data_IF_728344356267
#
_entry.id   IF_728344356267
#
_cell.length_a   1.000
_cell.length_b   1.000
_cell.length_c   1.000
_cell.angle_alpha   90.00
_cell.angle_beta   90.00
_cell.angle_gamma   90.00
#
_symmetry.space_group_name_H-M   'P 1'
#
loop_
_entity.id
_entity.type
_entity.pdbx_description
1 polymer ?
#
# COMPACT_ATOMS: atom_id res chain seq x y z
N UNK A 1 9.54 11.55 61.09
CA UNK A 1 8.24 9.78 60.64
C UNK A 1 9.44 9.69 59.13
N UNK A 2 9.87 8.19 58.84
CA UNK A 2 11.20 7.99 58.35
C UNK A 2 10.69 7.57 57.05
N UNK A 3 11.81 8.00 55.89
CA UNK A 3 11.86 7.99 54.70
C UNK A 3 11.67 6.87 54.62
N UNK A 4 11.66 5.78 54.60
CA UNK A 4 11.35 4.44 54.38
C UNK A 4 10.13 3.46 54.14
N UNK A 5 9.52 3.56 53.13
CA UNK A 5 8.53 3.00 52.71
C UNK A 5 8.08 3.30 51.23
N UNK A 6 8.95 3.12 50.45
CA UNK A 6 8.72 3.28 48.47
C UNK A 6 9.35 2.09 48.45
N UNK A 7 9.05 0.69 49.45
CA UNK A 7 9.28 -0.63 48.77
C UNK A 7 8.30 -0.53 47.59
N UNK A 8 9.25 -0.48 46.62
CA UNK A 8 8.70 -0.94 44.92
C UNK A 8 8.55 -2.56 45.69
N UNK A 9 7.44 -2.95 45.10
CA UNK A 9 6.96 -4.33 45.57
C UNK A 9 7.70 -5.26 44.28
N UNK A 10 9.07 -5.17 44.52
CA UNK A 10 9.97 -6.09 43.37
C UNK A 10 9.30 -7.41 43.63
N UNK A 11 8.42 -8.16 42.44
CA UNK A 11 7.80 -9.64 42.81
C UNK A 11 8.77 -10.19 42.42
N UNK A 12 9.72 -11.33 44.05
CA UNK A 12 10.53 -11.76 43.53
C UNK A 12 10.57 -13.40 43.11
N UNK A 13 9.46 -13.30 42.35
CA UNK A 13 9.39 -14.39 41.18
C UNK A 13 10.43 -14.28 40.05
N UNK A 14 11.22 -12.70 40.21
CA UNK A 14 11.69 -12.59 38.53
C UNK A 14 13.23 -12.82 39.02
N UNK A 15 13.59 -13.31 40.16
CA UNK A 15 14.91 -14.13 40.75
C UNK A 15 14.91 -15.18 40.43
N UNK A 16 13.90 -16.27 40.62
CA UNK A 16 14.00 -17.85 40.34
C UNK A 16 13.60 -17.96 38.86
N UNK A 17 13.03 -16.63 38.29
CA UNK A 17 12.87 -16.96 36.54
C UNK A 17 12.80 -15.81 35.60
N UNK A 18 14.66 -15.59 35.87
CA UNK A 18 15.01 -14.38 35.18
C UNK A 18 14.90 -14.19 34.02
N UNK A 19 14.92 -15.59 32.98
CA UNK A 19 14.77 -15.55 31.72
C UNK A 19 13.43 -14.34 31.21
N UNK A 20 12.63 -15.07 31.86
CA UNK A 20 11.16 -14.60 31.42
C UNK A 20 10.72 -12.88 32.40
N UNK A 21 11.50 -12.46 33.30
CA UNK A 21 11.15 -12.10 34.06
C UNK A 21 12.03 -10.59 33.07
N UNK A 22 13.13 -11.21 32.13
CA UNK A 22 13.99 -10.03 31.42
C UNK A 22 12.56 -9.83 30.21
N UNK A 23 12.11 -10.42 30.03
CA UNK A 23 11.11 -10.29 28.88
C UNK A 23 9.70 -9.46 29.27
N UNK A 24 9.68 -10.04 30.02
CA UNK A 24 8.20 -9.48 31.39
C UNK A 24 8.44 -7.52 31.73
N UNK A 25 9.41 -7.64 31.76
CA UNK A 25 10.03 -6.02 32.01
C UNK A 25 9.67 -4.91 30.49
N UNK A 26 9.62 -5.49 29.74
CA UNK A 26 9.04 -5.03 28.57
C UNK A 26 7.65 -4.67 27.76
N UNK A 27 7.41 -5.71 28.95
CA UNK A 27 5.52 -5.39 28.15
C UNK A 27 4.38 -5.04 28.88
N UNK A 28 3.68 -4.36 28.59
CA UNK A 28 3.11 -3.27 28.65
C UNK A 28 2.08 -3.47 30.03
N UNK A 29 1.64 -4.81 30.29
CA UNK A 29 0.92 -5.18 31.42
C UNK A 29 2.14 -4.83 33.11
N UNK A 30 3.53 -4.92 32.85
CA UNK A 30 4.61 -4.72 33.29
C UNK A 30 4.43 -3.17 33.57
N UNK A 31 4.52 -2.18 32.90
CA UNK A 31 4.12 -1.02 32.81
C UNK A 31 3.23 -0.57 33.14
N UNK A 32 1.84 -1.03 33.59
CA UNK A 32 0.64 -0.81 33.79
C UNK A 32 0.13 -1.34 35.24
N UNK A 33 1.84 -1.94 36.12
CA UNK A 33 1.34 -2.76 37.38
C UNK A 33 0.57 -3.65 37.35
N UNK A 34 0.58 -4.71 35.99
CA UNK A 34 -0.24 -5.96 36.44
C UNK A 34 1.31 -6.53 36.30
N UNK A 35 0.91 -7.61 37.07
CA UNK A 35 2.48 -8.30 38.14
C UNK A 35 2.19 -9.83 37.54
N UNK A 36 3.37 -10.78 37.85
CA UNK A 36 3.04 -12.43 37.44
C UNK A 36 2.19 -12.67 38.23
N UNK A 37 1.68 -12.51 39.77
CA UNK A 37 0.58 -13.09 40.51
C UNK A 37 -0.60 -12.48 39.57
N UNK A 38 -0.78 -11.62 38.99
CA UNK A 38 -2.26 -10.94 38.50
C UNK A 38 -2.98 -12.28 37.29
N UNK A 39 -1.48 -12.76 36.57
CA UNK A 39 -1.97 -13.80 35.73
C UNK A 39 -2.22 -15.35 36.79
N UNK A 40 -1.05 -15.73 36.75
CA UNK A 40 -0.60 -16.70 37.48
C UNK A 40 -0.84 -17.40 38.92
N UNK A 41 -1.39 -16.62 39.84
CA UNK A 41 -1.38 -16.36 41.68
C UNK A 41 0.23 -16.44 42.28
N UNK A 42 -0.16 -17.26 43.43
CA UNK A 42 1.40 -17.26 44.13
C UNK A 42 1.84 -16.54 44.41
N UNK A 43 2.73 -16.35 45.93
CA UNK A 43 3.60 -15.19 46.37
C UNK A 43 4.69 -15.40 46.16
N UNK A 44 4.19 -13.63 45.71
CA UNK A 44 5.61 -12.82 45.24
C UNK A 44 6.58 -12.89 46.12
N UNK A 45 6.38 -12.50 47.65
CA UNK A 45 7.18 -12.54 48.64
C UNK A 45 7.94 -13.72 48.84
N UNK A 46 8.02 -14.09 48.43
CA UNK A 46 9.01 -15.27 49.03
C UNK A 46 10.10 -15.97 47.94
N UNK A 47 11.28 -15.96 48.16
CA UNK A 47 12.22 -17.00 47.67
C UNK A 47 12.03 -18.66 47.59
N UNK A 48 11.22 -18.85 48.76
CA UNK A 48 10.52 -20.83 48.72
C UNK A 48 9.92 -21.13 47.32
N UNK A 49 10.58 -21.92 47.02
CA UNK A 49 9.56 -22.61 45.84
C UNK A 49 8.10 -23.18 46.04
N UNK A 50 7.89 -24.14 47.04
CA UNK A 50 6.53 -24.24 47.75
C UNK A 50 5.67 -23.13 48.47
N UNK A 51 6.43 -22.20 48.79
CA UNK A 51 5.45 -21.01 49.42
C UNK A 51 5.31 -19.89 48.08
N UNK A 52 6.05 -19.85 47.16
CA UNK A 52 6.21 -19.25 46.01
C UNK A 52 4.82 -19.58 44.84
N UNK A 53 4.67 -20.93 44.97
CA UNK A 53 3.82 -21.54 44.05
C UNK A 53 2.75 -22.36 45.24
N UNK A 54 2.20 -21.15 45.97
CA UNK A 54 1.35 -21.83 46.93
C UNK A 54 0.42 -20.64 46.52
N UNK A 55 -1.04 -20.53 46.85
CA UNK A 55 -2.19 -19.62 47.04
C UNK A 55 -2.44 -19.79 45.36
N UNK A 56 -2.91 -20.86 45.08
CA UNK A 56 -3.80 -20.38 43.58
C UNK A 56 -2.66 -20.52 42.71
N UNK A 57 -1.59 -21.12 42.74
CA UNK A 57 -0.86 -20.77 41.41
C UNK A 57 -1.30 -21.71 40.47
N UNK A 58 -1.13 -21.36 39.26
CA UNK A 58 -1.80 -21.74 37.94
C UNK A 58 -0.88 -21.59 36.73
N UNK A 59 -0.81 -22.91 36.04
CA UNK A 59 -0.05 -22.76 34.61
C UNK A 59 -1.76 -22.38 33.83
N UNK A 60 -1.86 -21.58 33.08
CA UNK A 60 -3.03 -21.62 32.26
C UNK A 60 -3.35 -22.16 31.58
N UNK A 61 -4.30 -23.08 31.18
CA UNK A 61 -4.07 -23.52 30.24
C UNK A 61 -4.88 -23.42 28.84
N UNK A 62 -4.63 -23.69 27.49
CA UNK A 62 -4.79 -23.12 26.62
C UNK A 62 -6.40 -22.62 25.77
N UNK A 63 -6.87 -23.47 26.67
CA UNK A 63 -8.52 -23.45 25.88
C UNK A 63 -9.36 -22.64 27.48
N UNK A 64 -8.46 -22.07 28.26
CA UNK A 64 -9.46 -20.96 29.17
C UNK A 64 -8.12 -19.81 28.72
N UNK A 65 -7.26 -19.88 27.92
CA UNK A 65 -6.32 -17.98 27.79
C UNK A 65 -7.60 -16.91 27.30
N UNK A 66 -8.55 -17.31 26.64
CA UNK A 66 -9.35 -15.92 25.84
C UNK A 66 -10.36 -15.81 27.50
N UNK A 67 -10.89 -16.87 28.28
CA UNK A 67 -11.43 -15.96 29.24
C UNK A 67 -10.72 -15.73 30.36
N UNK A 68 -9.50 -16.15 30.55
CA UNK A 68 -8.50 -15.50 31.46
C UNK A 68 -8.01 -13.74 31.11
N UNK A 69 -8.07 -13.62 29.51
CA UNK A 69 -7.78 -12.47 29.01
C UNK A 69 -9.26 -11.61 29.26
N UNK A 70 -10.56 -12.14 29.51
CA UNK A 70 -11.38 -11.54 28.93
C UNK A 70 -11.99 -11.16 30.74
N UNK A 71 -11.28 -12.26 31.64
CA UNK A 71 -11.33 -11.28 33.17
C UNK A 71 -11.12 -9.74 33.59
N UNK A 72 -10.15 -9.74 32.30
CA UNK A 72 -9.47 -7.90 32.76
C UNK A 72 -10.20 -7.02 31.66
N UNK A 73 -10.05 -7.44 30.58
CA UNK A 73 -10.15 -7.06 29.12
C UNK A 73 -11.29 -6.79 28.37
N UNK A 74 -12.30 -7.39 29.59
CA UNK A 74 -14.03 -7.27 29.13
C UNK A 74 -14.92 -6.79 30.68
N UNK A 75 -13.83 -5.95 31.01
CA UNK A 75 -14.35 -4.98 32.15
C UNK A 75 -14.17 -3.92 32.12
N UNK A 76 -15.04 -2.53 31.56
CA UNK A 76 -15.48 -1.39 31.37
C UNK A 76 -14.71 -0.77 32.09
N UNK A 77 -15.01 -0.90 33.61
CA UNK A 77 -14.03 0.13 34.63
C UNK A 77 -12.39 0.33 34.90
N UNK A 78 -12.11 -1.20 34.24
CA UNK A 78 -10.92 -1.29 34.13
C UNK A 78 -10.20 -0.90 32.43
N UNK A 79 -11.04 -1.27 31.73
CA UNK A 79 -10.16 -0.91 30.69
C UNK A 79 -10.61 0.57 30.00
N UNK A 80 -11.54 1.50 30.71
CA UNK A 80 -11.79 2.55 30.15
C UNK A 80 -10.77 3.91 30.23
N UNK A 81 -10.35 3.49 31.09
CA UNK A 81 -8.60 4.42 30.76
C UNK A 81 -8.03 3.90 29.58
N UNK A 82 -7.63 2.91 29.56
CA UNK A 82 -6.95 2.62 28.33
C UNK A 82 -7.66 2.38 26.71
N UNK A 83 -8.65 2.88 26.92
CA UNK A 83 -9.62 3.09 25.50
C UNK A 83 -9.53 1.93 24.94
N UNK A 84 -9.59 0.66 25.46
CA UNK A 84 -9.51 -0.39 25.14
C UNK A 84 -10.84 -1.54 25.10
N UNK A 85 -11.69 -1.80 23.63
CA UNK A 85 -12.93 -1.91 23.88
C UNK A 85 -13.24 -3.71 24.97
N UNK A 86 -14.01 -3.79 24.93
CA UNK A 86 -14.36 -4.69 26.40
C UNK A 86 -15.47 -5.79 25.93
N UNK A 87 -15.57 -5.63 24.33
CA UNK A 87 -17.01 -7.08 23.74
C UNK A 87 -15.71 -7.81 22.93
N UNK A 88 -13.97 -7.40 22.82
CA UNK A 88 -13.04 -8.54 22.01
C UNK A 88 -13.36 -9.76 22.34
N UNK A 89 -13.36 -10.41 23.95
CA UNK A 89 -14.06 -11.67 23.99
C UNK A 89 -15.04 -11.83 23.50
N UNK A 90 -16.24 -10.96 23.23
CA UNK A 90 -17.23 -12.45 22.63
C UNK A 90 -17.60 -11.81 21.43
N UNK A 91 -16.34 -10.79 20.83
CA UNK A 91 -16.47 -11.30 19.66
C UNK A 91 -15.23 -12.27 18.95
N UNK A 92 -14.33 -12.56 19.54
CA UNK A 92 -13.33 -13.76 19.16
C UNK A 92 -14.36 -15.24 19.38
N UNK A 93 -15.12 -15.39 20.40
CA UNK A 93 -15.50 -16.19 20.87
C UNK A 93 -17.12 -16.22 19.09
N UNK A 94 -17.17 -15.64 18.80
CA UNK A 94 -17.86 -15.65 17.45
C UNK A 94 -17.37 -15.87 16.52
N UNK A 95 -15.74 -15.56 16.05
CA UNK A 95 -15.39 -15.74 15.01
C UNK A 95 -15.00 -17.42 14.93
N UNK A 96 -14.14 -17.77 13.27
CA UNK A 96 -13.59 -19.06 13.36
C UNK A 96 -12.68 -19.26 14.09
N UNK A 97 -11.95 -18.80 14.84
CA UNK A 97 -10.56 -19.06 15.59
C UNK A 97 -11.49 -19.21 17.16
N UNK A 98 -12.41 -18.47 17.54
CA UNK A 98 -12.80 -18.93 18.72
C UNK A 98 -13.45 -20.13 18.90
N UNK A 99 -14.85 -20.00 17.93
CA UNK A 99 -15.92 -21.45 17.77
C UNK A 99 -15.26 -22.28 17.76
N UNK A 100 -14.45 -22.49 17.25
CA UNK A 100 -13.62 -24.30 16.95
C UNK A 100 -12.80 -24.75 17.46
N UNK A 101 -12.33 -23.68 18.30
CA UNK A 101 -11.80 -24.26 19.83
C UNK A 101 -11.60 -25.21 20.26
N UNK A 102 -13.14 -25.92 20.33
CA UNK A 102 -13.43 -27.10 20.60
C UNK A 102 -13.23 -28.10 19.49
N UNK A 103 -13.57 -28.01 18.68
CA UNK A 103 -13.00 -29.18 17.71
C UNK A 103 -11.41 -29.06 16.54
N UNK A 104 -10.37 -27.97 17.75
CA UNK A 104 -9.66 -28.07 17.04
C UNK A 104 -8.37 -27.26 17.97
N UNK A 105 -8.04 -28.00 19.31
CA UNK A 105 -7.06 -27.09 19.96
C UNK A 105 -6.18 -26.59 19.59
N UNK A 106 -5.70 -26.24 18.50
CA UNK A 106 -4.83 -25.69 17.21
C UNK A 106 -5.16 -24.55 17.14
N UNK A 107 -6.69 -24.50 16.86
CA UNK A 107 -6.82 -22.66 16.83
C UNK A 107 -6.19 -21.89 17.41
N UNK A 108 -5.48 -20.24 16.82
CA UNK A 108 -4.92 -19.43 17.44
C UNK A 108 -6.03 -18.81 18.94
N UNK A 109 -5.93 -18.72 19.91
CA UNK A 109 -6.00 -18.02 21.27
C UNK A 109 -5.56 -16.41 21.16
N UNK A 110 -5.66 -15.40 21.99
CA UNK A 110 -5.23 -14.59 22.23
C UNK A 110 -3.18 -14.06 22.52
N UNK A 111 -2.92 -15.07 23.10
CA UNK A 111 -1.61 -15.11 23.13
C UNK A 111 -0.78 -15.61 21.99
N UNK A 112 -1.43 -16.08 20.66
CA UNK A 112 -0.98 -16.34 19.48
C UNK A 112 -0.63 -15.05 18.37
N UNK A 113 -1.32 -14.04 18.68
CA UNK A 113 -1.56 -12.80 18.20
C UNK A 113 -0.82 -11.70 19.33
N UNK A 114 -1.37 -11.54 20.23
CA UNK A 114 -0.77 -10.68 21.50
C UNK A 114 0.67 -11.05 21.89
N UNK A 115 1.10 -12.38 22.20
CA UNK A 115 1.93 -12.46 23.05
C UNK A 115 1.56 -12.84 24.17
N UNK A 116 2.71 -13.71 25.01
CA UNK A 116 2.58 -14.49 26.49
C UNK A 116 3.28 -12.93 27.69
N UNK A 117 4.49 -13.02 27.86
CA UNK A 117 5.24 -12.18 28.97
C UNK A 117 5.79 -11.11 27.81
N UNK A 118 5.78 -10.63 26.67
CA UNK A 118 5.77 -9.72 25.66
C UNK A 118 4.63 -9.11 25.17
N UNK A 119 3.73 -9.29 25.87
CA UNK A 119 2.73 -8.57 25.57
C UNK A 119 3.25 -7.13 25.36
N UNK A 120 2.75 -5.95 24.41
CA UNK A 120 2.95 -5.03 23.77
C UNK A 120 1.87 -4.25 23.21
N UNK A 121 1.95 -2.82 23.47
CA UNK A 121 0.68 -2.14 22.00
C UNK A 121 1.12 -2.26 20.71
N UNK A 122 -0.25 -1.97 20.56
CA UNK A 122 -0.68 -1.87 18.93
C UNK A 122 0.77 -1.16 17.86
N UNK A 123 1.23 -0.14 18.53
CA UNK A 123 2.27 0.68 17.87
C UNK A 123 3.60 0.48 18.09
N UNK A 124 4.01 -0.50 18.81
CA UNK A 124 5.61 -0.63 19.32
C UNK A 124 6.12 -1.06 18.43
N UNK A 125 7.05 -1.54 18.17
CA UNK A 125 7.67 -2.10 16.57
C UNK A 125 8.11 -3.60 16.66
N UNK A 126 7.95 -4.00 18.03
CA UNK A 126 8.60 -5.44 18.49
C UNK A 126 6.99 -6.10 18.42
N UNK A 127 5.57 -6.03 18.78
CA UNK A 127 4.82 -6.13 19.02
C UNK A 127 4.23 -7.14 17.81
N UNK A 128 3.24 -7.87 17.96
CA UNK A 128 3.18 -9.01 17.03
C UNK A 128 2.29 -8.50 16.18
N UNK A 129 0.67 -7.40 17.05
CA UNK A 129 0.23 -6.97 16.47
C UNK A 129 0.02 -5.64 15.58
N UNK A 130 1.80 -5.42 15.99
CA UNK A 130 1.88 -4.02 14.81
C UNK A 130 1.52 -4.16 13.49
N UNK A 131 1.51 -3.50 13.12
CA UNK A 131 0.92 -3.08 11.31
C UNK A 131 1.96 -3.88 11.20
N UNK A 132 3.57 -3.62 10.91
CA UNK A 132 4.33 -4.31 10.23
C UNK A 132 4.78 -5.84 10.87
N UNK A 133 4.08 -6.02 11.85
CA UNK A 133 4.12 -7.64 11.91
C UNK A 133 3.47 -8.81 11.93
N UNK A 134 2.02 -8.07 11.46
CA UNK A 134 0.90 -8.21 11.30
C UNK A 134 0.64 -9.52 10.22
N UNK A 135 1.24 -9.43 9.21
CA UNK A 135 1.35 -10.18 8.22
C UNK A 135 2.06 -11.25 8.66
N UNK A 136 3.24 -11.27 9.01
CA UNK A 136 4.13 -12.09 9.84
C UNK A 136 3.50 -13.10 10.86
N UNK A 137 2.34 -12.34 11.65
CA UNK A 137 2.02 -13.45 12.42
C UNK A 137 0.72 -13.94 12.24
N UNK A 138 -0.11 -13.76 11.29
CA UNK A 138 -0.74 -14.41 10.37
C UNK A 138 -0.31 -15.84 9.48
N UNK A 139 0.96 -15.72 8.67
CA UNK A 139 1.78 -16.62 8.11
C UNK A 139 2.22 -17.60 9.01
N UNK A 140 2.27 -17.54 10.39
CA UNK A 140 2.58 -18.72 11.21
C UNK A 140 1.76 -19.73 11.25
N UNK A 141 0.41 -18.93 10.20
CA UNK A 141 -0.39 -20.50 10.15
C UNK A 141 -0.90 -20.18 8.87
N UNK A 142 -1.30 -19.34 8.25
CA UNK A 142 -2.09 -18.60 7.09
C UNK A 142 -0.75 -19.04 5.80
N UNK A 143 0.37 -19.91 6.22
CA UNK A 143 1.21 -20.03 4.59
C UNK A 143 1.33 -19.83 3.23
N UNK A 144 0.43 -20.74 2.89
CA UNK A 144 -0.41 -20.40 1.24
C UNK A 144 -0.87 -18.80 1.44
N UNK A 145 -1.70 -18.10 1.83
CA UNK A 145 -2.03 -17.30 1.86
C UNK A 145 -1.49 -16.01 1.99
N UNK A 146 -0.12 -16.37 2.76
CA UNK A 146 1.16 -15.37 3.06
C UNK A 146 1.43 -15.11 1.68
N UNK A 147 1.70 -15.67 0.92
CA UNK A 147 2.58 -16.45 -0.13
C UNK A 147 1.81 -15.47 -1.47
N UNK A 148 0.02 -16.16 -1.08
CA UNK A 148 -0.62 -15.11 -2.28
C UNK A 148 -0.57 -13.58 -1.77
N UNK A 149 -0.66 -13.31 -0.48
CA UNK A 149 -0.38 -11.67 -0.21
C UNK A 149 0.35 -11.24 -0.53
N UNK A 150 1.87 -11.68 -0.28
CA UNK A 150 3.32 -11.54 -0.68
C UNK A 150 3.73 -11.11 -2.18
N UNK A 151 2.70 -11.45 -3.20
CA UNK A 151 2.61 -11.66 -4.51
C UNK A 151 1.82 -10.39 -4.75
N UNK A 152 1.20 -9.64 -4.32
CA UNK A 152 0.06 -8.88 -4.08
C UNK A 152 0.67 -7.54 -4.64
N UNK A 153 -0.51 -6.52 -5.36
CA UNK A 153 0.17 -5.26 -5.21
C UNK A 153 -0.35 -4.36 -4.25
N UNK A 154 -0.79 -5.15 -3.25
CA UNK A 154 -1.63 -3.96 -1.41
C UNK A 154 0.03 -4.51 -0.82
N UNK A 155 0.68 -5.53 -0.84
CA UNK A 155 1.93 -5.89 -0.15
C UNK A 155 3.19 -5.05 -1.07
N UNK A 156 3.38 -4.90 -2.00
CA UNK A 156 4.18 -4.19 -2.86
C UNK A 156 4.00 -2.91 -2.46
N UNK A 157 2.72 -2.21 -2.79
CA UNK A 157 2.49 -0.33 -2.16
C UNK A 157 2.94 -0.26 -0.71
N UNK A 158 2.47 -1.31 0.11
CA UNK A 158 2.78 -1.42 1.61
C UNK A 158 4.18 -1.26 1.70
N UNK A 159 5.38 -2.00 1.31
CA UNK A 159 6.60 -1.82 1.43
C UNK A 159 6.96 -0.59 1.42
N UNK A 160 6.42 0.16 0.73
CA UNK A 160 6.93 1.72 -0.02
C UNK A 160 6.07 2.56 0.76
N UNK A 161 4.91 2.63 1.24
CA UNK A 161 4.11 4.20 1.29
C UNK A 161 3.21 3.74 3.03
N UNK A 162 3.44 2.01 3.60
CA UNK A 162 3.06 2.02 4.78
C UNK A 162 1.36 1.76 4.44
N UNK A 163 0.50 2.22 3.74
CA UNK A 163 -0.55 2.75 4.31
C UNK A 163 -1.84 2.22 3.34
N UNK A 164 -1.10 0.86 2.47
CA UNK A 164 -1.69 -0.21 1.54
C UNK A 164 -2.55 -1.04 2.91
N UNK A 165 -3.50 -1.79 2.22
CA UNK A 165 -4.35 -2.66 2.94
C UNK A 165 -3.41 -4.14 4.07
N UNK A 166 -3.53 -4.47 4.69
CA UNK A 166 -2.94 -5.40 5.14
C UNK A 166 -3.80 -6.71 6.11
N UNK A 167 -3.71 -7.98 6.25
CA UNK A 167 -4.41 -8.97 6.92
C UNK A 167 -5.94 -8.05 7.54
N UNK A 168 -5.57 -7.60 8.55
CA UNK A 168 -6.39 -7.00 9.40
C UNK A 168 -7.52 -5.97 8.69
N UNK A 169 -7.12 -5.16 8.00
CA UNK A 169 -7.94 -4.56 7.16
C UNK A 169 -9.10 -4.90 6.30
N UNK A 170 -9.07 -5.82 5.84
CA UNK A 170 -9.72 -6.67 5.26
C UNK A 170 -10.64 -7.61 5.77
N UNK A 171 -9.91 -8.23 6.94
CA UNK A 171 -10.90 -9.37 7.72
C UNK A 171 -10.49 -9.24 9.54
N UNK A 172 -10.89 -8.94 10.11
CA UNK A 172 -11.01 -9.14 11.83
C UNK A 172 -10.95 -10.09 12.29
N UNK A 173 -10.14 -10.68 12.97
CA UNK A 173 -9.73 -12.24 13.47
C UNK A 173 -10.32 -12.29 14.50
N UNK A 174 -10.35 -10.72 15.62
CA UNK A 174 -12.14 -11.04 16.29
C UNK A 174 -13.36 -11.13 15.85
N UNK A 175 -13.74 -11.10 14.55
CA UNK A 175 -14.72 -10.90 13.79
C UNK A 175 -15.41 -12.26 13.03
N UNK A 176 -16.48 -12.74 13.41
CA UNK A 176 -16.57 -13.58 11.99
C UNK A 176 -16.45 -13.15 10.60
N UNK A 177 -16.05 -14.04 9.91
CA UNK A 177 -15.69 -13.99 8.61
C UNK A 177 -17.27 -14.15 7.86
N UNK A 178 -17.38 -12.56 7.77
CA UNK A 178 -18.92 -11.84 7.47
C UNK A 178 -18.91 -11.73 6.15
N UNK A 179 -18.37 -11.86 5.49
CA UNK A 179 -18.13 -11.73 4.05
C UNK A 179 -18.47 -13.59 3.19
N UNK A 180 -19.62 -13.46 2.30
CA UNK A 180 -19.87 -14.31 1.84
C UNK A 180 -18.90 -13.92 0.62
N UNK A 181 -19.07 -14.37 -0.37
CA UNK A 181 -18.42 -14.52 -1.47
C UNK A 181 -18.89 -13.07 -2.44
N UNK A 182 -20.26 -12.81 -1.90
CA UNK A 182 -20.92 -11.65 -2.86
C UNK A 182 -20.84 -10.35 -2.06
N UNK A 183 -20.28 -10.36 -0.63
CA UNK A 183 -19.73 -9.16 -0.54
C UNK A 183 -18.69 -8.38 -0.71
N UNK A 184 -18.01 -9.04 -1.19
CA UNK A 184 -16.50 -8.63 -1.50
C UNK A 184 -16.27 -7.17 -2.53
N UNK A 185 -17.56 -7.20 -3.13
CA UNK A 185 -17.31 -5.65 -3.91
C UNK A 185 -17.13 -4.41 -2.92
N UNK A 186 -18.69 -4.31 -1.99
CA UNK A 186 -18.63 -3.78 -0.78
C UNK A 186 -16.97 -3.68 0.16
N UNK A 187 -16.34 -4.76 0.08
CA UNK A 187 -15.30 -4.62 1.05
C UNK A 187 -14.23 -4.08 0.35
N UNK A 188 -13.68 -4.10 -0.99
CA UNK A 188 -12.88 -3.57 -1.90
C UNK A 188 -13.76 -2.04 -2.02
N UNK A 189 -14.51 -1.65 -2.19
CA UNK A 189 -15.39 -0.63 -2.40
C UNK A 189 -15.16 0.78 -1.28
N UNK A 190 -15.09 0.00 -0.08
CA UNK A 190 -14.67 1.12 1.02
C UNK A 190 -13.42 1.86 0.90
N UNK A 191 -12.26 1.66 0.04
CA UNK A 191 -11.32 2.08 -0.61
C UNK A 191 -11.75 2.58 -1.84
N UNK A 192 -11.62 1.66 -2.43
CA UNK A 192 -12.07 1.83 -4.04
C UNK A 192 -13.71 2.05 -4.37
N UNK A 193 -14.10 3.40 -3.67
CA UNK A 193 -15.34 3.55 -4.02
C UNK A 193 -15.83 3.39 -5.54
N UNK A 194 -14.99 4.32 -6.36
CA UNK A 194 -15.38 5.05 -7.45
C UNK A 194 -15.07 3.64 -8.29
N UNK A 195 -14.21 2.80 -8.42
CA UNK A 195 -13.93 1.73 -9.16
C UNK A 195 -15.31 0.80 -8.70
N UNK A 196 -15.58 0.81 -8.11
CA UNK A 196 -17.07 0.04 -7.71
C UNK A 196 -17.98 0.64 -8.19
N UNK A 197 -18.35 1.54 -8.44
CA UNK A 197 -19.63 2.35 -9.00
C UNK A 197 -19.27 2.23 -10.31
N UNK A 198 -18.34 2.63 -11.12
CA UNK A 198 -17.76 2.30 -12.69
C UNK A 198 -18.25 0.41 -12.74
N UNK A 199 -17.53 -0.13 -11.83
CA UNK A 199 -18.23 -1.42 -12.46
C UNK A 199 -19.39 -2.11 -12.05
N UNK A 200 -20.47 -1.15 -11.60
CA UNK A 200 -21.91 -1.58 -11.02
C UNK A 200 -22.51 -1.33 -12.26
N UNK A 201 -21.69 0.14 -13.07
CA UNK A 201 -22.98 0.33 -14.23
C UNK A 201 -22.01 -0.65 -15.44
N UNK A 202 -20.90 -1.69 -14.95
CA UNK A 202 -20.84 -2.17 -16.50
C UNK A 202 -21.78 -3.27 -16.46
N UNK A 203 -21.17 -4.32 -17.49
CA UNK A 203 -22.24 -5.57 -17.81
C UNK A 203 -22.31 -6.74 -16.86
N UNK A 204 -21.13 -6.70 -15.68
CA UNK A 204 -20.43 -7.71 -14.83
C UNK A 204 -20.58 -7.13 -13.59
N UNK A 205 -21.11 -5.41 -13.10
CA UNK A 205 -21.83 -5.26 -12.13
C UNK A 205 -23.16 -6.10 -11.56
N UNK A 206 -24.24 -5.71 -12.72
CA UNK A 206 -25.64 -6.40 -12.10
C UNK A 206 -25.63 -7.98 -12.36
N UNK A 207 -24.63 -8.88 -12.93
CA UNK A 207 -24.58 -9.82 -13.23
C UNK A 207 -24.09 -10.37 -12.20
N UNK A 208 -23.02 -10.33 -11.56
CA UNK A 208 -22.46 -10.49 -10.03
C UNK A 208 -23.33 -10.54 -9.00
N UNK A 209 -24.10 -9.54 -9.08
CA UNK A 209 -24.78 -8.40 -7.78
C UNK A 209 -26.16 -9.69 -7.26
N UNK A 210 -26.35 -9.93 -8.72
CA UNK A 210 -28.01 -10.80 -8.65
C UNK A 210 -27.49 -12.13 -8.23
N UNK A 211 -26.67 -12.64 -8.44
CA UNK A 211 -26.33 -14.09 -9.23
C UNK A 211 -25.37 -14.40 -7.40
N UNK A 212 -24.97 -13.33 -6.75
CA UNK A 212 -24.40 -13.66 -5.51
C UNK A 212 -22.68 -14.19 -5.96
N UNK A 213 -22.57 -14.48 -7.02
CA UNK A 213 -21.06 -15.28 -7.60
C UNK A 213 -19.94 -14.15 -8.45
N UNK A 214 -19.02 -14.09 -8.08
CA UNK A 214 -17.99 -13.41 -7.42
C UNK A 214 -17.81 -12.32 -8.15
N UNK A 215 -16.85 -11.37 -7.43
CA UNK A 215 -16.42 -9.94 -7.68
C UNK A 215 -15.71 -9.22 -8.62
N UNK A 216 -14.57 -8.13 -7.47
CA UNK A 216 -13.31 -7.86 -8.25
C UNK A 216 -12.15 -9.23 -8.10
N UNK A 217 -12.76 -10.11 -6.93
CA UNK A 217 -11.37 -11.25 -7.43
C UNK A 217 -11.47 -12.21 -7.83
N UNK A 218 -12.27 -12.21 -9.06
CA UNK A 218 -11.92 -13.21 -10.18
C UNK A 218 -11.39 -12.50 -11.21
N UNK A 219 -11.29 -11.11 -11.46
CA UNK A 219 -10.03 -10.58 -12.08
C UNK A 219 -9.03 -10.45 -11.66
N UNK A 220 -9.32 -9.71 -10.02
CA UNK A 220 -8.01 -9.55 -9.34
C UNK A 220 -7.52 -10.20 -8.77
N UNK A 221 -7.78 -11.68 -8.22
CA UNK A 221 -7.69 -12.27 -6.80
C UNK A 221 -7.74 -11.94 -6.08
N UNK A 222 -8.15 -13.00 -4.63
CA UNK A 222 -8.45 -12.58 -3.69
C UNK A 222 -7.37 -12.13 -2.65
N UNK A 223 -6.70 -12.74 -2.16
CA UNK A 223 -5.11 -12.55 -1.30
C UNK A 223 -4.12 -12.04 -2.26
N UNK A 224 -4.05 -12.70 -3.59
CA UNK A 224 -3.02 -12.09 -4.83
C UNK A 224 -2.97 -10.50 -5.61
N UNK A 225 -4.40 -10.14 -5.15
CA UNK A 225 -4.72 -8.88 -5.52
C UNK A 225 -3.77 -8.04 -6.51
N UNK A 226 -3.88 -8.66 -7.60
CA UNK A 226 -3.19 -8.35 -9.05
C UNK A 226 -3.48 -7.39 -9.86
N UNK A 227 -1.87 -6.02 -10.20
CA UNK A 227 -2.36 -5.39 -10.63
C UNK A 227 -3.33 -5.39 -12.22
N UNK A 228 -4.34 -4.41 -12.91
CA UNK A 228 -5.04 -4.25 -14.09
C UNK A 228 -3.91 -4.21 -15.01
N UNK A 229 -2.80 -3.20 -15.37
CA UNK A 229 -1.75 -3.48 -16.12
C UNK A 229 -0.87 -4.44 -16.32
N UNK A 230 -1.22 -5.78 -15.64
CA UNK A 230 -0.25 -6.65 -15.37
C UNK A 230 -1.19 -8.06 -15.51
N UNK A 231 -2.63 -8.06 -15.80
CA UNK A 231 -3.84 -8.93 -16.11
C UNK A 231 -3.54 -9.45 -17.77
N UNK A 232 -3.08 -10.49 -17.86
CA UNK A 232 -3.16 -11.28 -19.44
C UNK A 232 -4.61 -11.56 -19.11
N UNK A 233 -5.05 -10.52 -20.37
CA UNK A 233 -6.33 -10.11 -20.79
C UNK A 233 -6.90 -11.97 -20.93
N UNK A 234 -5.79 -12.38 -22.03
CA UNK A 234 -5.89 -14.06 -22.29
C UNK A 234 -5.82 -14.97 -20.95
N UNK A 235 -5.23 -14.65 -20.17
CA UNK A 235 -5.49 -15.47 -18.45
C UNK A 235 -6.21 -15.16 -18.10
N UNK A 236 -7.02 -13.90 -17.55
CA UNK A 236 -8.03 -13.21 -16.73
C UNK A 236 -9.69 -13.41 -17.32
N UNK A 237 -10.07 -12.67 -18.75
CA UNK A 237 -10.92 -12.90 -19.34
C UNK A 237 -11.00 -14.30 -20.16
N UNK A 238 -10.44 -14.95 -20.25
CA UNK A 238 -10.04 -15.84 -21.27
C UNK A 238 -10.46 -17.43 -20.59
N UNK A 239 -10.60 -17.58 -18.88
CA UNK A 239 -11.29 -18.57 -17.85
C UNK A 239 -12.73 -18.56 -18.40
N UNK A 240 -13.58 -17.30 -19.13
CA UNK A 240 -15.44 -16.98 -19.36
C UNK A 240 -15.36 -17.00 -20.41
N UNK A 241 -14.45 -15.91 -21.34
CA UNK A 241 -14.91 -15.32 -22.68
C UNK A 241 -13.86 -16.49 -24.01
N UNK A 242 -14.45 -16.62 -24.53
CA UNK A 242 -13.49 -17.54 -25.94
C UNK A 242 -12.27 -16.03 -26.81
N UNK A 243 -11.38 -16.35 -26.87
CA UNK A 243 -11.17 -15.49 -27.99
C UNK A 243 -11.81 -14.72 -28.62
N UNK A 244 -12.38 -15.79 -29.47
CA UNK A 244 -13.05 -14.97 -30.69
C UNK A 244 -14.40 -13.96 -30.11
N UNK A 245 -14.74 -14.25 -28.89
CA UNK A 245 -15.64 -13.47 -28.65
C UNK A 245 -15.67 -11.88 -28.49
N UNK A 246 -17.12 -11.27 -28.46
CA UNK A 246 -16.58 -9.72 -29.06
C UNK A 246 -16.52 -9.52 -27.65
N UNK A 247 -16.72 -9.88 -26.27
CA UNK A 247 -16.59 -9.37 -24.81
C UNK A 247 -14.70 -9.37 -24.78
N UNK A 248 -14.11 -10.68 -25.46
CA UNK A 248 -12.62 -10.65 -25.40
C UNK A 248 -11.93 -9.40 -25.91
N UNK A 249 -12.38 -9.39 -27.47
CA UNK A 249 -11.93 -8.25 -28.30
C UNK A 249 -12.35 -6.67 -27.75
N UNK A 250 -13.32 -6.58 -26.55
CA UNK A 250 -13.70 -4.98 -25.94
C UNK A 250 -12.34 -5.25 -25.01
N UNK A 251 -12.39 -6.35 -23.98
CA UNK A 251 -11.21 -6.05 -23.49
C UNK A 251 -10.12 -5.91 -23.88
N UNK A 252 -9.49 -6.46 -25.13
CA UNK A 252 -8.13 -6.41 -25.41
C UNK A 252 -8.12 -4.55 -26.34
N UNK A 253 -9.35 -4.33 -26.85
CA UNK A 253 -9.35 -3.26 -27.45
C UNK A 253 -8.99 -2.17 -26.13
N UNK A 254 -9.75 -1.72 -24.74
CA UNK A 254 -9.52 -0.94 -24.11
C UNK A 254 -7.89 -1.37 -23.80
N UNK A 255 -7.58 -2.29 -22.70
CA UNK A 255 -6.13 -2.41 -23.33
C UNK A 255 -4.96 -2.12 -23.78
N UNK A 256 -5.47 -1.92 -25.19
CA UNK A 256 -4.77 -1.48 -26.85
C UNK A 256 -4.65 0.20 -26.11
N UNK A 257 -5.68 0.90 -26.49
CA UNK A 257 -6.20 2.43 -25.91
C UNK A 257 -5.21 2.72 -24.76
N UNK A 258 -5.61 2.10 -23.76
CA UNK A 258 -4.80 2.60 -22.15
C UNK A 258 -3.24 2.36 -22.84
N UNK A 259 -2.86 1.32 -23.26
CA UNK A 259 -1.10 1.27 -23.55
C UNK A 259 -0.63 2.25 -24.46
N UNK A 260 -1.74 2.23 -25.22
CA UNK A 260 -1.34 3.91 -26.31
C UNK A 260 -1.29 5.00 -25.84
N UNK A 261 -2.36 5.49 -24.88
CA UNK A 261 -1.66 6.75 -24.42
C UNK A 261 -0.65 6.81 -23.20
N UNK A 262 -0.70 5.18 -22.70
CA UNK A 262 0.41 5.51 -21.98
C UNK A 262 1.97 5.49 -22.21
N UNK A 263 2.17 5.35 -23.38
CA UNK A 263 3.55 5.55 -24.04
C UNK A 263 3.53 6.65 -24.72
N UNK A 264 2.24 7.15 -25.40
CA UNK A 264 2.44 8.98 -25.46
C UNK A 264 2.77 9.77 -24.87
N UNK A 265 2.29 9.49 -23.22
CA UNK A 265 2.35 10.16 -22.46
C UNK A 265 3.57 10.39 -22.14
N UNK A 266 4.54 8.60 -21.96
CA UNK A 266 5.59 8.65 -21.67
C UNK A 266 6.60 9.00 -22.55
N UNK A 267 6.30 8.83 -23.60
CA UNK A 267 7.35 10.07 -25.15
C UNK A 267 7.23 11.14 -24.16
N UNK A 268 5.69 12.12 -24.63
CA UNK A 268 5.89 13.15 -24.37
C UNK A 268 6.90 14.00 -23.32
N UNK A 269 6.84 13.27 -21.91
CA UNK A 269 7.58 13.60 -20.48
C UNK A 269 9.12 13.48 -21.27
N UNK A 270 9.69 12.42 -22.44
CA UNK A 270 10.95 12.32 -22.65
C UNK A 270 11.21 13.79 -23.34
N UNK A 271 10.60 13.77 -24.23
CA UNK A 271 10.59 15.07 -24.87
C UNK A 271 11.24 16.16 -24.22
N UNK A 272 10.20 16.94 -23.03
CA UNK A 272 9.90 17.55 -21.75
C UNK A 272 11.11 17.88 -21.38
N UNK A 273 12.37 15.94 -21.03
CA UNK A 273 12.96 16.52 -20.37
C UNK A 273 14.53 16.34 -20.99
N UNK A 274 14.55 16.57 -22.23
CA UNK A 274 15.28 16.89 -23.35
C UNK A 274 15.32 18.39 -23.52
N UNK A 275 13.85 19.07 -23.85
CA UNK A 275 13.80 20.32 -23.83
C UNK A 275 14.43 21.02 -22.71
N UNK A 276 14.44 20.32 -22.18
CA UNK A 276 14.83 21.44 -20.46
C UNK A 276 16.24 21.53 -20.35
N UNK A 277 17.05 20.68 -20.59
CA UNK A 277 18.59 20.82 -21.45
C UNK A 277 19.09 21.78 -22.22
N UNK A 278 18.18 22.50 -23.00
CA UNK A 278 18.49 23.59 -23.68
C UNK A 278 17.71 24.55 -22.89
N UNK A 279 17.74 26.02 -23.64
CA UNK A 279 16.87 27.04 -23.11
C UNK A 279 15.51 26.99 -23.61
N UNK A 280 14.67 26.07 -22.94
CA UNK A 280 13.15 26.53 -23.28
C UNK A 280 12.73 26.49 -22.16
N UNK A 281 11.63 27.43 -21.87
CA UNK A 281 11.18 26.95 -20.67
C UNK A 281 10.13 26.36 -20.76
N UNK A 282 9.61 24.85 -19.38
CA UNK A 282 9.06 23.36 -19.91
C UNK A 282 8.43 24.14 -18.65
N UNK A 283 7.98 24.50 -18.10
CA UNK A 283 7.16 24.41 -16.43
C UNK A 283 5.74 24.49 -16.93
N UNK A 284 5.16 25.34 -17.76
CA UNK A 284 3.67 25.20 -18.60
C UNK A 284 3.36 24.01 -19.11
N UNK A 285 4.48 22.95 -19.92
CA UNK A 285 4.04 22.03 -20.55
C UNK A 285 4.45 20.82 -19.52
N UNK A 286 5.10 20.65 -18.20
CA UNK A 286 4.90 20.14 -17.20
C UNK A 286 3.60 20.00 -16.66
N UNK A 287 3.08 20.76 -16.09
CA UNK A 287 1.65 21.33 -15.84
C UNK A 287 0.43 20.56 -16.45
N UNK A 288 0.83 20.54 -17.97
CA UNK A 288 0.38 20.06 -18.91
C UNK A 288 0.03 18.71 -18.94
N UNK A 289 1.23 18.07 -18.65
CA UNK A 289 1.65 16.96 -19.26
C UNK A 289 0.72 15.89 -17.55
N UNK A 290 1.13 16.62 -16.75
CA UNK A 290 -0.09 16.09 -15.59
C UNK A 290 -1.44 15.79 -15.68
N UNK A 291 -1.46 17.27 -16.18
CA UNK A 291 -3.45 17.05 -16.86
C UNK A 291 -3.17 15.54 -17.23
N UNK A 292 -2.58 15.05 -18.87
CA UNK A 292 -3.04 14.15 -19.39
C UNK A 292 -2.99 12.81 -18.73
N UNK A 293 -1.64 12.97 -17.61
CA UNK A 293 -1.78 11.92 -16.53
C UNK A 293 -2.79 11.98 -15.76
N UNK A 294 -3.41 12.53 -15.22
CA UNK A 294 -4.52 12.43 -14.83
C UNK A 294 -6.28 12.08 -15.19
N UNK A 295 -6.37 12.50 -17.24
CA UNK A 295 -7.00 11.64 -17.43
C UNK A 295 -6.52 10.17 -17.75
N UNK A 296 -5.36 9.86 -18.09
CA UNK A 296 -5.22 8.68 -18.17
C UNK A 296 -5.76 7.84 -16.56
N UNK A 297 -5.24 8.29 -15.76
CA UNK A 297 -5.93 7.85 -14.37
C UNK A 297 -7.39 7.65 -14.23
N UNK A 298 -8.04 8.33 -14.57
CA UNK A 298 -9.59 8.30 -14.79
C UNK A 298 -10.14 7.36 -15.83
N UNK A 299 -9.61 6.89 -16.77
CA UNK A 299 -9.84 6.21 -17.98
C UNK A 299 -9.28 4.68 -17.80
N UNK A 300 -8.41 4.81 -16.51
CA UNK A 300 -7.92 3.16 -15.83
C UNK A 300 -9.06 3.07 -14.99
N UNK A 301 -9.84 3.72 -13.77
CA UNK A 301 -10.87 3.93 -13.32
C UNK A 301 -12.16 3.24 -14.02
N UNK A 302 -12.71 4.05 -15.34
CA UNK A 302 -13.88 3.98 -16.41
C UNK A 302 -13.65 2.67 -16.84
N UNK A 303 -12.09 1.64 -16.76
CA UNK A 303 -12.12 0.76 -17.27
C UNK A 303 -12.94 -0.59 -16.85
N UNK A 304 -13.37 -0.17 -15.41
CA UNK A 304 -14.17 -1.35 -14.31
C UNK A 304 -15.24 -0.86 -15.35
N UNK A 305 -15.64 -0.16 -16.10
CA UNK A 305 -17.44 -0.12 -16.86
C UNK A 305 -17.43 -0.82 -17.93
N UNK A 306 -16.10 -1.49 -18.39
CA UNK A 306 -16.13 -1.90 -19.60
C UNK A 306 -16.60 -1.40 -20.85
N UNK A 307 -16.67 -0.20 -20.34
CA UNK A 307 -17.40 1.04 -22.06
C UNK A 307 -15.68 1.57 -22.43
N UNK A 308 -16.10 1.30 -24.17
CA UNK A 308 -15.07 1.72 -24.72
C UNK A 308 -15.44 3.17 -25.24
N UNK A 309 -16.48 3.44 -25.19
CA UNK A 309 -16.89 4.76 -25.80
C UNK A 309 -16.50 5.85 -24.61
N UNK A 310 -16.92 5.31 -23.20
CA UNK A 310 -16.04 6.30 -22.20
C UNK A 310 -15.06 6.55 -21.98
N UNK A 311 -14.05 5.31 -22.48
CA UNK A 311 -12.47 5.20 -21.89
C UNK A 311 -12.09 6.10 -23.49
N UNK A 312 -12.58 5.97 -24.71
CA UNK A 312 -12.20 6.44 -25.47
C UNK A 312 -12.49 8.34 -25.73
N UNK A 313 -13.21 8.55 -25.07
CA UNK A 313 -13.30 9.86 -24.71
C UNK A 313 -12.44 10.42 -23.82
N UNK A 314 -12.37 10.23 -22.60
CA UNK A 314 -11.53 10.37 -21.60
C UNK A 314 -10.00 9.95 -22.50
N UNK A 315 -9.22 9.38 -22.80
CA UNK A 315 -8.14 8.79 -23.29
C UNK A 315 -7.88 9.98 -24.68
N UNK A 316 -8.67 10.57 -25.31
CA UNK A 316 -8.35 11.40 -26.56
C UNK A 316 -8.15 12.72 -25.77
N UNK A 317 -8.74 12.86 -24.55
CA UNK A 317 -8.60 14.62 -23.99
C UNK A 317 -6.77 14.49 -23.57
N UNK A 318 -6.24 13.03 -22.96
CA UNK A 318 -5.02 12.86 -22.44
C UNK A 318 -4.15 12.63 -24.35
N UNK A 319 -4.20 12.37 -24.94
CA UNK A 319 -3.61 11.90 -26.22
C UNK A 319 -3.66 13.67 -26.48
N UNK A 320 -4.55 14.47 -27.38
CA UNK A 320 -4.44 15.55 -27.62
C UNK A 320 -4.03 17.00 -26.97
N UNK A 321 -3.74 16.81 -25.70
CA UNK A 321 -2.65 17.32 -24.75
C UNK A 321 -1.14 17.22 -25.07
N UNK A 322 -0.80 15.39 -25.27
CA UNK A 322 0.56 15.09 -25.49
C UNK A 322 0.87 15.64 -26.28
N UNK A 323 -0.26 15.09 -27.69
CA UNK A 323 0.23 15.97 -28.97
C UNK A 323 0.63 17.26 -29.35
N UNK A 324 -0.05 18.03 -28.81
CA UNK A 324 -0.08 19.55 -28.35
C UNK A 324 0.89 19.82 -28.04
N UNK A 325 1.77 19.10 -27.03
CA UNK A 325 3.09 19.33 -26.35
C UNK A 325 3.90 19.46 -26.90
N UNK A 326 3.83 18.08 -27.44
CA UNK A 326 5.19 17.71 -28.76
C UNK A 326 5.24 18.52 -29.70
N UNK A 327 4.41 18.86 -30.23
CA UNK A 327 4.54 19.63 -31.30
C UNK A 327 4.84 21.21 -31.26
N UNK A 328 4.46 21.65 -29.97
CA UNK A 328 4.69 23.36 -29.98
C UNK A 328 6.47 22.74 -29.22
N UNK A 329 6.63 21.99 -28.62
CA UNK A 329 8.35 21.74 -28.06
C UNK A 329 8.88 21.66 -29.13
N UNK A 330 8.71 20.53 -30.26
CA UNK A 330 9.63 20.30 -31.17
C UNK A 330 9.59 21.84 -32.09
N UNK A 331 8.44 22.62 -32.52
CA UNK A 331 8.32 24.21 -33.07
C UNK A 331 9.69 25.11 -32.44
N UNK A 332 9.66 25.02 -31.33
CA UNK A 332 10.41 25.48 -30.38
C UNK A 332 11.82 25.19 -30.58
N UNK A 333 12.10 23.76 -30.58
CA UNK A 333 13.39 23.42 -30.71
C UNK A 333 14.00 23.89 -32.16
N UNK A 334 13.59 23.51 -33.17
CA UNK A 334 13.47 23.94 -34.71
C UNK A 334 13.74 25.06 -34.89
N UNK A 335 13.50 26.21 -34.41
CA UNK A 335 13.28 27.83 -34.03
C UNK A 335 14.73 27.90 -33.66
N UNK A 336 15.06 27.50 -32.59
CA UNK A 336 16.37 27.20 -31.69
C UNK A 336 17.58 27.04 -32.68
N UNK A 337 17.49 26.15 -33.03
CA UNK A 337 18.54 25.58 -34.14
C UNK A 337 18.76 26.51 -35.16
N UNK A 338 17.48 27.35 -36.40
CA UNK A 338 16.85 27.94 -36.99
C UNK A 338 18.13 29.56 -36.58
N UNK A 339 18.07 29.70 -35.37
CA UNK A 339 18.09 30.99 -34.64
C UNK A 339 19.47 30.95 -34.38
N UNK A 340 20.28 30.03 -34.10
CA UNK A 340 21.81 29.28 -33.88
C UNK A 340 22.50 29.35 -35.52
N UNK A 341 21.29 28.83 -36.58
CA UNK A 341 22.23 28.88 -38.00
C UNK A 341 22.22 30.02 -38.08
N UNK A 342 21.20 31.46 -38.31
CA UNK A 342 21.70 32.30 -38.45
C UNK A 342 22.52 33.11 -37.96
N UNK A 343 22.45 32.93 -36.68
CA UNK A 343 23.92 33.85 -35.96
C UNK A 343 24.92 32.79 -36.25
N UNK A 344 25.30 32.15 -37.00
CA UNK A 344 26.65 31.35 -37.33
C UNK A 344 26.43 32.10 -38.98
N UNK A 345 25.45 32.45 -40.12
CA UNK A 345 25.89 32.79 -40.91
C UNK A 345 26.18 34.09 -40.76
N UNK A 346 25.13 34.88 -40.00
CA UNK A 346 25.50 36.61 -39.62
C UNK A 346 26.56 36.44 -39.00
N UNK A 347 27.48 36.39 -38.34
CA UNK A 347 29.23 35.99 -37.89
C UNK A 347 29.74 36.11 -38.80
N UNK A 348 30.04 34.74 -39.31
CA UNK A 348 30.27 34.21 -40.94
C UNK A 348 30.61 35.29 -41.88
N UNK A 349 29.22 36.57 -42.39
CA UNK A 349 29.58 37.40 -43.20
C UNK A 349 30.12 38.71 -42.69
N UNK A 350 29.91 38.66 -41.20
CA UNK A 350 30.91 40.25 -40.30
C UNK A 350 32.11 39.62 -40.49
N UNK A 351 32.75 38.36 -39.85
CA UNK A 351 34.11 38.06 -40.05
C UNK A 351 34.89 38.18 -41.81
N UNK A 352 34.13 37.84 -42.27
CA UNK A 352 34.56 38.37 -44.34
C UNK A 352 34.38 39.71 -44.51
N UNK A 353 33.38 40.39 -43.81
CA UNK A 353 33.61 41.76 -43.97
C UNK A 353 34.97 42.17 -43.78
N UNK A 354 35.06 42.17 -42.37
CA UNK A 354 35.79 42.61 -41.86
C UNK A 354 37.09 42.25 -42.18
N UNK A 355 37.54 40.65 -42.78
CA UNK A 355 38.65 40.62 -43.40
C UNK A 355 38.96 41.01 -44.84
N UNK A 356 37.98 41.12 -45.44
CA UNK A 356 38.05 42.24 -47.12
C UNK A 356 38.08 43.43 -46.83
N UNK A 357 38.04 44.23 -45.62
CA UNK A 357 38.13 45.83 -45.44
C UNK A 357 39.49 45.55 -44.80
N UNK A 358 39.87 44.67 -43.95
CA UNK A 358 41.34 44.29 -43.65
C UNK A 358 42.43 44.44 -45.11
N UNK A 359 41.90 43.63 -45.65
CA UNK A 359 42.94 42.91 -46.95
C UNK A 359 42.92 44.28 -48.10
N UNK A 360 42.15 44.76 -48.06
CA UNK A 360 41.74 46.11 -48.94
C UNK A 360 42.88 47.54 -48.30
N UNK A 361 42.40 47.71 -47.04
CA UNK A 361 43.53 48.10 -46.33
C UNK A 361 44.68 47.95 -46.09
N UNK A 362 45.22 47.04 -46.28
CA UNK A 362 46.62 46.46 -46.51
C UNK A 362 47.00 46.61 -47.91
N UNK A 363 46.68 46.66 -48.60
CA UNK A 363 46.66 46.74 -50.29
C UNK A 363 47.12 47.98 -50.17
N UNK A 364 45.74 49.07 -49.68
CA UNK A 364 45.99 50.61 -49.75
C UNK A 364 47.58 51.08 -49.15
N UNK A 365 48.01 50.72 -48.37
CA UNK A 365 49.06 50.96 -47.70
C UNK A 365 50.12 50.71 -48.51
N UNK A 366 50.36 49.65 -49.12
CA UNK A 366 50.93 49.08 -50.13
C UNK A 366 51.45 49.78 -51.06
N UNK A 367 50.08 50.39 -51.53
CA UNK A 367 50.04 51.10 -53.02
C UNK A 367 50.73 52.31 -52.67
N UNK A 368 50.45 52.79 -51.20
CA UNK A 368 50.92 54.49 -50.93
C UNK A 368 52.66 54.35 -50.78
N UNK A 369 52.88 52.89 -50.09
CA UNK A 369 54.27 53.19 -49.86
C UNK A 369 55.69 52.57 -51.13
N UNK A 370 54.92 52.67 -52.55
CA UNK A 370 54.95 52.37 -53.84
C UNK A 370 55.57 53.60 -54.60
N UNK A 371 54.34 54.64 -54.36
CA UNK A 371 54.66 55.97 -54.86
C UNK A 371 55.29 57.23 -53.93
#
# INVERSE_FOLDING_TARGET
MSLLSIILSISLCGTCHPDTNSIFQKSIHNTEGVHCVSCHGGDPNTLDEGKAHSQNFRKIPRNLIPQHCGSCHSNPLLMKPYGISTDQLSLYLSSIHGKDFEKSPKKPVCTDCHGVHEIKKKDEPEGLTNPFNVVRTCGKCHGIILQEYLSSYHYEAWKERKNSPICVTCHDPHLPLKFKTADIDKLCGRCHSISRESFMDGPHGKFFYDKGVPSCGDCHGYHSIKRSRTLEISGTCGKCHSKDSKEFKTAEKLSTMLLQTKVEIERTEKILDDAEKIPIAVEDYRARIEEAKTFLMEALILTHSLSVEKNEETLEKARLISKEIEREIHEKMRNLKWRRFGLFVFWFYIFLTIFIIMRYKRWLIKRRSEK
#
